data_IF_578811122572
#
_entry.id   IF_578811122572
#
_cell.length_a   1.000
_cell.length_b   1.000
_cell.length_c   1.000
_cell.angle_alpha   90.00
_cell.angle_beta   90.00
_cell.angle_gamma   90.00
#
_symmetry.space_group_name_H-M   'P 1'
#
loop_
_entity.id
_entity.type
_entity.pdbx_description
1 polymer ?
#
# COMPACT_ATOMS: atom_id res chain seq x y z
N UNK A 1 -1.71 1.95 -13.72
CA UNK A 1 -1.84 2.52 -12.22
C UNK A 1 -1.10 3.22 -12.09
N UNK A 2 -1.83 5.08 -11.89
CA UNK A 2 -0.51 5.66 -11.56
C UNK A 2 -0.51 5.83 -10.15
N UNK A 3 0.88 6.51 -9.42
CA UNK A 3 0.80 7.06 -8.33
C UNK A 3 0.27 8.09 -7.88
N UNK A 4 -0.38 8.51 -6.65
CA UNK A 4 -1.74 9.16 -6.06
C UNK A 4 -0.89 9.73 -4.92
N UNK A 5 -0.68 9.27 -3.69
CA UNK A 5 -0.02 9.76 -2.81
C UNK A 5 1.00 8.61 -2.12
N UNK A 6 1.91 9.51 -1.25
CA UNK A 6 3.54 8.55 -0.32
C UNK A 6 3.22 9.60 0.61
N UNK A 7 3.68 8.57 1.71
CA UNK A 7 3.83 8.58 2.77
C UNK A 7 5.44 7.62 3.11
N UNK A 8 6.32 8.28 3.77
CA UNK A 8 7.02 7.30 4.36
C UNK A 8 7.49 7.94 5.87
N UNK A 9 7.41 6.54 6.93
CA UNK A 9 7.51 6.51 8.29
C UNK A 9 8.59 5.64 8.93
N UNK A 10 9.13 6.43 9.69
CA UNK A 10 10.73 5.49 10.35
C UNK A 10 11.28 4.98 9.31
N UNK A 11 12.20 5.63 8.80
CA UNK A 11 12.91 4.84 7.85
C UNK A 11 13.90 6.10 7.76
N UNK A 12 15.34 5.65 7.76
CA UNK A 12 17.02 6.32 8.45
C UNK A 12 16.64 8.02 9.31
N UNK A 13 16.47 8.87 8.17
CA UNK A 13 16.70 10.38 8.94
C UNK A 13 14.45 10.91 8.79
N UNK A 14 14.07 9.82 7.83
CA UNK A 14 12.41 10.70 8.18
C UNK A 14 11.81 9.54 9.09
N UNK A 15 11.08 10.22 10.09
CA UNK A 15 10.23 9.89 11.14
C UNK A 15 9.22 10.07 10.39
N UNK A 16 8.53 11.04 9.89
CA UNK A 16 7.00 11.18 9.41
C UNK A 16 7.27 12.14 7.94
N UNK A 17 7.18 12.12 6.86
CA UNK A 17 7.21 12.26 5.56
C UNK A 17 5.84 13.37 5.27
N UNK A 18 4.80 13.02 6.03
CA UNK A 18 3.37 13.49 6.17
C UNK A 18 3.29 12.79 4.67
N UNK A 19 1.08 12.32 4.34
CA UNK A 19 1.36 11.97 2.85
C UNK A 19 0.99 13.47 2.28
N UNK A 20 1.68 12.98 0.85
CA UNK A 20 1.91 14.18 -0.35
C UNK A 20 1.42 13.60 -1.16
N UNK A 21 1.08 14.88 -2.23
CA UNK A 21 0.10 14.21 -3.48
C UNK A 21 0.99 13.71 -4.46
N UNK A 22 1.44 12.77 -5.42
CA UNK A 22 2.07 12.99 -6.51
C UNK A 22 1.26 13.66 -7.73
N UNK A 23 1.89 14.76 -8.41
CA UNK A 23 1.61 15.40 -9.74
C UNK A 23 1.20 14.72 -10.89
N UNK A 24 0.02 14.58 -11.83
CA UNK A 24 0.09 13.79 -12.56
C UNK A 24 1.68 13.89 -13.93
N UNK A 25 2.33 15.16 -13.78
CA UNK A 25 2.85 15.59 -14.90
C UNK A 25 4.65 15.36 -13.98
N UNK A 26 4.55 16.04 -13.38
CA UNK A 26 6.11 15.87 -12.16
C UNK A 26 6.07 16.83 -11.11
N UNK A 27 6.88 15.81 -10.29
CA UNK A 27 6.90 16.82 -8.83
C UNK A 27 7.80 16.75 -8.62
N UNK A 28 8.12 17.66 -7.58
CA UNK A 28 9.19 18.48 -7.80
C UNK A 28 9.83 18.94 -6.12
N UNK A 29 10.76 17.61 -5.54
CA UNK A 29 11.27 17.29 -4.32
C UNK A 29 12.42 18.17 -3.81
N UNK A 30 12.23 19.68 -3.12
CA UNK A 30 12.67 20.48 -2.38
C UNK A 30 13.60 20.44 -1.69
N UNK A 31 14.39 20.52 -0.67
CA UNK A 31 14.91 20.53 0.36
C UNK A 31 16.19 21.84 0.91
N UNK A 32 15.95 22.58 1.87
CA UNK A 32 16.90 23.84 1.93
C UNK A 32 18.74 23.00 2.38
N UNK A 33 18.69 21.66 3.22
CA UNK A 33 19.32 21.16 3.01
C UNK A 33 19.30 19.91 2.63
N UNK A 34 20.29 18.86 2.31
CA UNK A 34 20.48 17.34 2.01
C UNK A 34 19.50 16.27 3.21
N UNK A 35 18.86 16.75 4.14
CA UNK A 35 18.23 16.25 4.62
C UNK A 35 17.50 15.37 4.30
N UNK A 36 17.17 14.64 3.54
CA UNK A 36 16.37 13.29 2.95
C UNK A 36 15.65 13.00 2.07
N UNK A 37 16.25 13.67 0.74
CA UNK A 37 15.40 13.83 -0.48
C UNK A 37 15.94 12.01 -1.14
N UNK A 38 16.73 11.62 -0.72
CA UNK A 38 17.51 10.58 -1.47
C UNK A 38 16.64 9.61 -0.79
N UNK A 39 16.87 9.88 0.79
CA UNK A 39 16.22 8.69 1.52
C UNK A 39 14.66 8.67 1.40
N UNK A 40 13.63 9.48 1.12
CA UNK A 40 12.54 9.44 0.54
C UNK A 40 12.66 8.37 -0.68
N UNK A 41 13.21 8.77 -1.86
CA UNK A 41 13.38 8.10 -3.15
C UNK A 41 13.83 6.50 -3.69
N UNK A 42 14.76 6.53 -1.92
CA UNK A 42 14.97 5.02 -1.88
C UNK A 42 13.98 4.22 -1.27
N UNK A 43 13.29 5.02 -0.07
CA UNK A 43 11.97 4.00 0.43
C UNK A 43 10.79 3.67 -0.68
N UNK A 44 10.37 5.28 -1.34
CA UNK A 44 9.76 4.66 -2.60
C UNK A 44 9.83 4.09 -3.01
N UNK A 45 11.28 3.27 -4.11
CA UNK A 45 11.73 2.58 -4.97
C UNK A 45 11.39 1.19 -4.06
N UNK A 46 12.00 0.58 -3.03
CA UNK A 46 11.38 -0.44 -2.39
C UNK A 46 10.11 -1.08 -2.62
N UNK A 47 9.03 -0.41 -2.80
CA UNK A 47 7.73 -1.20 -3.59
C UNK A 47 7.63 -1.36 -4.78
N UNK A 48 8.75 -1.25 -5.45
CA UNK A 48 8.75 -2.14 -7.13
C UNK A 48 10.55 -1.22 -7.58
N UNK A 49 11.79 -2.29 -6.84
CA UNK A 49 12.88 -2.18 -7.20
C UNK A 49 13.05 -2.28 -8.17
N UNK A 50 14.29 -2.18 -9.09
CA UNK A 50 14.40 -2.37 -10.49
C UNK A 50 15.50 -3.93 -10.02
N UNK A 51 16.25 -4.29 -8.65
CA UNK A 51 16.92 -5.38 -8.29
C UNK A 51 16.05 -5.65 -7.04
N UNK A 52 15.27 -6.62 -7.08
CA UNK A 52 14.51 -7.42 -6.35
C UNK A 52 15.30 -7.47 -5.00
N UNK A 53 16.56 -7.54 -4.40
CA UNK A 53 17.18 -7.22 -3.58
C UNK A 53 16.93 -6.28 -3.15
N UNK A 54 16.77 -5.03 -3.63
CA UNK A 54 16.49 -3.85 -3.18
C UNK A 54 15.16 -3.67 -2.41
N UNK A 55 14.35 -4.93 -2.38
CA UNK A 55 12.83 -4.18 -2.15
C UNK A 55 12.29 -4.32 -0.51
N UNK A 56 13.36 -4.82 0.46
CA UNK A 56 13.45 -5.29 1.79
C UNK A 56 13.60 -3.86 2.13
N UNK A 57 12.77 -3.80 3.46
CA UNK A 57 13.63 -2.52 4.85
C UNK A 57 14.21 -3.51 5.60
N UNK A 58 15.22 -3.09 6.31
CA UNK A 58 16.27 -3.59 7.01
C UNK A 58 16.12 -2.75 8.28
N UNK A 59 16.08 -3.70 9.03
CA UNK A 59 16.18 -3.09 10.96
C UNK A 59 17.18 -2.04 10.56
N UNK A 60 18.59 -2.12 10.39
CA UNK A 60 19.45 -1.15 10.58
C UNK A 60 19.33 0.20 9.72
N UNK A 61 18.20 -0.05 8.80
CA UNK A 61 17.49 1.34 8.26
C UNK A 61 16.33 2.31 9.28
N UNK A 62 15.68 0.95 10.29
CA UNK A 62 14.71 2.17 11.51
C UNK A 62 15.36 2.85 12.25
N UNK A 63 14.87 4.46 12.69
CA UNK A 63 15.41 5.18 13.26
C UNK A 63 15.75 4.75 14.72
N UNK A 64 17.15 4.83 15.10
CA UNK A 64 17.62 4.19 16.07
C UNK A 64 16.62 4.47 17.45
N UNK A 65 16.43 5.35 17.55
CA UNK A 65 16.23 6.00 18.64
C UNK A 65 14.79 5.49 18.94
N UNK A 66 14.00 4.65 18.32
CA UNK A 66 12.45 4.62 18.28
C UNK A 66 12.93 2.81 18.30
N UNK A 67 13.95 2.14 18.12
CA UNK A 67 14.11 0.54 17.46
C UNK A 67 13.65 -0.57 18.45
N UNK A 68 14.54 0.23 19.55
CA UNK A 68 14.18 -0.47 20.97
C UNK A 68 12.68 -0.71 20.96
N UNK A 69 11.94 0.27 21.48
CA UNK A 69 10.37 0.34 21.29
C UNK A 69 9.45 -0.35 20.67
N UNK A 70 10.46 -0.35 18.73
CA UNK A 70 9.33 -0.52 17.80
C UNK A 70 9.83 -2.69 17.87
N UNK A 71 10.64 -3.09 18.13
CA UNK A 71 11.39 -4.42 18.23
C UNK A 71 10.63 -5.12 19.37
N UNK A 72 10.04 -4.79 20.45
CA UNK A 72 9.24 -5.07 21.10
C UNK A 72 7.98 -5.04 20.62
N UNK A 73 7.64 -4.73 20.36
CA UNK A 73 6.24 -4.50 19.40
C UNK A 73 5.92 -5.31 18.05
N UNK A 74 6.81 -5.41 16.98
CA UNK A 74 7.17 -5.47 16.08
C UNK A 74 6.36 -7.17 15.36
N UNK A 75 6.21 -8.02 16.32
CA UNK A 75 5.37 -9.24 15.95
C UNK A 75 4.50 -9.24 15.79
N UNK A 76 3.60 -8.28 16.44
CA UNK A 76 1.95 -8.13 16.24
C UNK A 76 1.57 -6.69 15.55
N UNK A 77 2.20 -5.52 15.49
CA UNK A 77 1.92 -4.37 15.32
C UNK A 77 3.29 -4.14 14.44
N UNK A 78 3.49 -4.29 13.21
CA UNK A 78 4.67 -3.94 12.71
C UNK A 78 4.27 -2.87 11.82
N UNK A 79 5.42 -1.53 11.73
CA UNK A 79 5.13 -0.18 11.03
C UNK A 79 5.01 -0.29 9.73
N UNK A 80 4.05 0.47 9.16
CA UNK A 80 3.99 0.74 7.94
C UNK A 80 5.38 2.05 7.85
N UNK A 81 6.71 0.91 6.53
CA UNK A 81 7.71 2.11 6.98
C UNK A 81 7.08 3.03 5.17
N UNK A 82 6.10 2.37 4.73
CA UNK A 82 6.07 3.32 2.98
C UNK A 82 4.56 2.72 2.84
N UNK A 83 3.56 4.00 2.97
CA UNK A 83 2.21 3.59 2.56
C UNK A 83 2.21 4.68 1.53
N UNK A 84 1.83 4.14 -0.20
CA UNK A 84 1.30 4.98 -1.00
C UNK A 84 -0.47 4.58 -2.05
N UNK A 85 -0.87 5.37 -2.60
CA UNK A 85 -2.35 4.89 -2.99
C UNK A 85 -1.90 5.07 -4.16
N UNK A 86 -2.75 4.45 -5.44
CA UNK A 86 -2.59 4.45 -6.33
C UNK A 86 -3.69 4.37 -7.24
N UNK A 87 -4.22 5.40 -8.59
CA UNK A 87 -5.17 5.15 -9.43
C UNK A 87 -5.65 4.24 -10.15
N UNK A 88 -6.47 3.66 -10.00
CA UNK A 88 -6.84 2.39 -11.37
C UNK A 88 -7.47 3.36 -12.55
N UNK A 89 -6.52 2.15 -14.10
CA UNK A 89 -7.19 2.60 -15.06
C UNK A 89 -8.31 2.27 -15.21
N UNK A 90 -9.02 2.11 -16.47
CA UNK A 90 -10.38 1.96 -16.89
C UNK A 90 -9.89 0.42 -17.56
N UNK A 91 -9.08 -0.27 -17.62
CA UNK A 91 -7.81 -1.59 -17.71
C UNK A 91 -8.25 -2.31 -16.38
N UNK A 92 -7.77 -1.69 -15.68
CA UNK A 92 -7.69 -1.92 -14.35
C UNK A 92 -9.29 -2.26 -13.35
N UNK A 93 -9.97 -1.24 -13.67
CA UNK A 93 -11.72 -1.61 -13.25
C UNK A 93 -12.15 -3.03 -13.81
N UNK A 94 -12.06 -2.86 -15.00
CA UNK A 94 -12.45 -3.90 -16.21
C UNK A 94 -11.73 -5.55 -15.96
N UNK A 95 -10.59 -5.98 -15.45
CA UNK A 95 -10.22 -6.74 -14.65
C UNK A 95 -10.66 -7.12 -13.54
N UNK A 96 -10.75 -5.86 -12.47
CA UNK A 96 -11.91 -6.05 -11.48
C UNK A 96 -13.25 -6.65 -11.60
N UNK A 97 -13.86 -6.00 -12.29
CA UNK A 97 -15.29 -5.93 -12.58
C UNK A 97 -15.48 -7.71 -13.19
N UNK A 98 -14.37 -8.63 -13.79
CA UNK A 98 -14.38 -9.37 -14.08
C UNK A 98 -14.40 -10.73 -13.06
N UNK A 99 -13.65 -10.20 -12.00
CA UNK A 99 -13.68 -10.79 -10.53
C UNK A 99 -14.65 -10.57 -9.36
N UNK A 100 -15.06 -9.48 -9.37
CA UNK A 100 -15.86 -8.87 -7.71
C UNK A 100 -17.05 -8.50 -8.65
N UNK A 101 -17.08 -8.04 -9.49
CA UNK A 101 -18.98 -7.80 -10.56
C UNK A 101 -18.95 -6.20 -10.44
N UNK A 102 -19.43 -5.56 -10.58
CA UNK A 102 -20.26 -4.29 -11.11
C UNK A 102 -19.25 -3.21 -9.86
N UNK A 103 -19.93 -3.52 -8.99
CA UNK A 103 -18.91 -2.80 -7.78
C UNK A 103 -17.59 -2.22 -7.65
N UNK A 104 -16.77 -2.97 -8.58
CA UNK A 104 -15.61 -2.84 -8.66
C UNK A 104 -15.38 -1.50 -9.89
N UNK A 105 -16.69 -0.82 -10.42
CA UNK A 105 -16.84 0.53 -10.80
C UNK A 105 -16.57 1.77 -9.81
N UNK A 106 -16.71 1.50 -8.48
CA UNK A 106 -16.82 2.48 -7.12
C UNK A 106 -15.40 2.48 -7.03
N UNK A 107 -14.57 1.44 -7.18
CA UNK A 107 -13.17 1.49 -6.65
C UNK A 107 -12.63 2.75 -7.62
N UNK A 108 -12.00 3.75 -6.92
CA UNK A 108 -11.23 4.93 -7.52
C UNK A 108 -9.57 4.65 -6.88
N UNK A 109 -9.29 4.23 -5.88
CA UNK A 109 -7.80 3.79 -5.47
C UNK A 109 -7.40 2.59 -4.95
N UNK A 110 -5.82 1.96 -4.82
CA UNK A 110 -5.52 0.83 -4.08
C UNK A 110 -4.67 1.78 -3.19
N UNK A 111 -5.03 0.88 -1.86
CA UNK A 111 -3.50 1.76 -0.86
C UNK A 111 -2.88 0.34 -0.97
N UNK A 112 -1.42 0.73 -0.70
CA UNK A 112 -0.44 -0.13 -0.83
C UNK A 112 0.18 0.27 0.57
N UNK A 113 0.79 -0.63 1.54
CA UNK A 113 1.89 -0.36 2.40
C UNK A 113 2.56 -1.67 2.88
N UNK A 114 4.17 -0.88 3.07
CA UNK A 114 5.07 -2.05 3.51
C UNK A 114 5.95 -1.52 4.56
N UNK A 115 6.45 -2.88 5.03
CA UNK A 115 6.47 -2.36 6.69
C UNK A 115 8.03 -3.07 6.89
N UNK A 116 8.42 -3.14 7.95
CA UNK A 116 9.98 -4.08 8.37
C UNK A 116 9.69 -5.20 8.16
N UNK A 117 8.41 -5.94 8.46
CA UNK A 117 7.81 -7.21 8.24
C UNK A 117 7.99 -7.90 6.81
N UNK A 118 8.67 -6.83 5.68
CA UNK A 118 8.65 -7.00 4.69
C UNK A 118 7.29 -7.69 3.69
N UNK A 119 6.27 -7.82 4.26
CA UNK A 119 5.08 -7.81 3.75
C UNK A 119 4.38 -6.58 2.82
N UNK A 120 3.56 -7.00 1.73
CA UNK A 120 3.07 -5.85 0.96
C UNK A 120 1.67 -6.02 1.10
N UNK A 121 0.93 -4.84 1.49
CA UNK A 121 -0.69 -5.09 1.87
C UNK A 121 -1.04 -4.15 0.85
N UNK A 122 -2.26 -4.50 1.02
CA UNK A 122 -3.05 -3.88 -0.41
C UNK A 122 -4.37 -3.79 0.19
N UNK A 123 -4.92 -2.36 0.44
CA UNK A 123 -6.38 -1.97 0.42
C UNK A 123 -7.46 -1.43 -0.43
N UNK A 124 -8.62 -2.24 -0.91
CA UNK A 124 -9.22 -1.36 -1.42
C UNK A 124 -10.59 -1.01 -0.88
N UNK A 125 -11.20 -0.21 -0.98
CA UNK A 125 -12.59 0.23 -0.50
C UNK A 125 -13.66 -0.24 -1.34
N UNK A 126 -14.09 -1.32 -0.96
CA UNK A 126 -15.43 -1.97 -1.87
C UNK A 126 -16.64 -2.06 -0.85
N UNK A 127 -17.94 -2.33 -1.99
CA UNK A 127 -18.90 -2.64 -1.03
C UNK A 127 -19.23 -3.95 -0.98
N UNK A 128 -19.00 -4.56 0.34
CA UNK A 128 -18.46 -5.99 0.32
C UNK A 128 -19.73 -7.07 0.23
N UNK A 129 -20.72 -6.34 0.50
CA UNK A 129 -21.82 -6.66 0.24
C UNK A 129 -22.38 -7.01 -0.99
N UNK A 130 -21.93 -5.97 -2.01
CA UNK A 130 -22.37 -6.25 -2.85
C UNK A 130 -21.18 -7.14 -4.05
N UNK A 131 -20.16 -7.55 -3.65
CA UNK A 131 -19.47 -8.41 -3.80
C UNK A 131 -20.05 -9.60 -3.46
N UNK A 132 -20.47 -9.99 -2.01
CA UNK A 132 -20.27 -11.34 -1.96
C UNK A 132 -21.67 -11.50 -2.66
N UNK A 133 -22.72 -10.71 -2.84
CA UNK A 133 -24.11 -11.06 -3.83
C UNK A 133 -23.74 -11.34 -5.22
N UNK A 134 -22.44 -10.62 -5.78
CA UNK A 134 -22.08 -11.06 -7.11
C UNK A 134 -21.41 -12.65 -7.01
N UNK A 135 -20.44 -12.62 -6.26
CA UNK A 135 -19.60 -13.75 -5.99
C UNK A 135 -20.47 -15.28 -5.82
N UNK A 136 -21.65 -15.43 -4.70
CA UNK A 136 -22.40 -15.99 -4.05
C UNK A 136 -23.48 -16.45 -5.75
N UNK A 137 -24.18 -15.48 -6.24
CA UNK A 137 -24.70 -15.88 -7.25
C UNK A 137 -23.89 -16.10 -9.06
N UNK A 138 -22.95 -15.70 -9.17
CA UNK A 138 -21.66 -16.66 -10.13
C UNK A 138 -21.55 -18.05 -9.79
N UNK A 139 -20.96 -18.27 -8.61
CA UNK A 139 -20.76 -19.68 -7.96
C UNK A 139 -22.58 -21.05 -7.36
N UNK A 140 -23.48 -20.45 -8.16
CA UNK A 140 -24.73 -20.64 -7.64
C UNK A 140 -24.92 -21.66 -6.20
N UNK A 141 -24.30 -21.03 -5.20
CA UNK A 141 -24.16 -21.18 -3.89
C UNK A 141 -25.52 -20.46 -3.48
N UNK A 142 -26.89 -21.07 -3.73
CA UNK A 142 -27.99 -21.13 -2.88
C UNK A 142 -27.71 -21.24 -1.53
N UNK A 143 -28.46 -21.11 -0.57
CA UNK A 143 -28.50 -21.48 0.30
C UNK A 143 -29.21 -22.65 0.96
N UNK A 144 -28.80 -23.75 0.57
CA UNK A 144 -29.60 -25.19 0.88
C UNK A 144 -28.77 -25.78 1.80
N UNK A 145 -27.48 -25.35 1.94
CA UNK A 145 -27.18 -26.09 3.60
C UNK A 145 -27.40 -25.79 5.24
N UNK A 146 -28.40 -25.06 5.02
CA UNK A 146 -29.03 -24.90 6.28
C UNK A 146 -30.33 -25.87 6.46
N UNK A 147 -29.64 -27.32 7.24
CA UNK A 147 -30.86 -28.67 7.82
C UNK A 147 -30.11 -29.91 7.35
N UNK A 148 -29.56 -30.61 7.93
CA UNK A 148 -29.81 -31.72 8.53
C UNK A 148 -29.04 -31.95 9.21
#
# INVERSE_FOLDING_TARGET
MPLRTVQVKNYKCVQDSNEFKIDDKITYLVSKNESGKTTLLQAIAKINPVDPGDADFDLLEYPRHHLVEYQERAAEQPDEALVTSWGLSPEDIADLEGIIGPSARQITSVRISKGYDNQSRYDVAVDEQAVLHHVLAAHNLDHNDQRS
#
